data_IF_071214676532
#
_entry.id   IF_071214676532
#
_cell.length_a   1.000
_cell.length_b   1.000
_cell.length_c   1.000
_cell.angle_alpha   90.00
_cell.angle_beta   90.00
_cell.angle_gamma   90.00
#
_symmetry.space_group_name_H-M   'P 1'
#
loop_
_entity.id
_entity.type
_entity.pdbx_description
1 polymer ?
#
# COMPACT_ATOMS: atom_id res chain seq x y z
N UNK A 1 19.71 13.04 20.03
CA UNK A 1 19.80 12.47 18.70
C UNK A 1 18.79 12.58 17.66
N UNK A 2 19.06 13.48 16.50
CA UNK A 2 18.35 13.50 15.61
C UNK A 2 17.87 12.44 14.99
N UNK A 3 16.32 11.99 15.53
CA UNK A 3 15.50 11.63 14.75
C UNK A 3 15.70 11.31 13.02
N UNK A 4 15.79 10.49 11.79
CA UNK A 4 15.87 10.43 10.72
C UNK A 4 14.56 11.22 10.11
N UNK A 5 15.14 11.83 8.43
CA UNK A 5 13.59 12.40 8.72
C UNK A 5 12.79 11.21 7.64
N UNK A 6 11.80 11.61 7.86
CA UNK A 6 10.86 10.54 7.03
C UNK A 6 11.11 10.46 5.84
N UNK A 7 11.54 11.07 5.10
CA UNK A 7 12.19 10.98 3.28
C UNK A 7 12.89 10.22 3.47
N UNK A 8 13.96 9.74 4.13
CA UNK A 8 15.06 8.76 4.53
C UNK A 8 15.26 7.59 4.79
N UNK A 9 13.43 7.07 5.15
CA UNK A 9 13.07 5.83 5.62
C UNK A 9 12.16 5.49 5.42
N UNK A 10 11.47 6.13 4.45
CA UNK A 10 10.07 5.75 3.48
C UNK A 10 10.71 4.25 2.08
N UNK A 11 9.81 4.05 1.46
CA UNK A 11 9.92 3.20 0.28
C UNK A 11 9.08 3.89 -0.62
N UNK A 12 10.05 4.24 -2.01
CA UNK A 12 9.48 4.79 -2.72
C UNK A 12 9.28 3.85 -3.84
N UNK A 13 10.39 2.54 -3.86
CA UNK A 13 10.48 1.19 -5.00
C UNK A 13 10.55 0.16 -4.26
N UNK A 14 9.94 -0.86 -5.25
CA UNK A 14 10.03 -1.59 -4.64
C UNK A 14 10.64 -3.37 -5.92
N UNK A 15 11.07 -3.72 -5.96
CA UNK A 15 11.37 -4.96 -6.80
C UNK A 15 11.36 -5.98 -6.52
N UNK A 16 10.19 -6.78 -7.37
CA UNK A 16 9.60 -8.26 -7.58
C UNK A 16 10.34 -9.05 -8.34
N UNK A 17 10.99 -10.09 -7.72
CA UNK A 17 11.87 -10.70 -8.96
C UNK A 17 11.29 -12.24 -8.41
N UNK A 18 11.04 -13.00 -9.97
CA UNK A 18 10.28 -14.60 -9.65
C UNK A 18 11.30 -15.58 -8.77
N UNK A 19 10.98 -16.58 -8.66
CA UNK A 19 11.52 -18.06 -8.19
C UNK A 19 13.22 -18.23 -8.92
N UNK A 20 13.45 -17.40 -10.29
CA UNK A 20 14.77 -18.06 -10.87
C UNK A 20 15.51 -16.47 -10.55
N UNK A 21 15.03 -15.93 -10.16
CA UNK A 21 15.82 -14.53 -9.88
C UNK A 21 15.59 -13.21 -10.82
N UNK A 22 14.40 -13.12 -11.92
CA UNK A 22 13.96 -12.70 -12.70
C UNK A 22 13.14 -11.41 -12.56
N UNK A 23 13.53 -9.99 -12.56
CA UNK A 23 12.70 -9.18 -12.76
C UNK A 23 11.09 -9.53 -12.68
N UNK A 24 10.52 -9.39 -12.00
CA UNK A 24 9.36 -9.69 -12.40
C UNK A 24 8.23 -8.15 -12.48
N UNK A 25 8.34 -7.60 -11.47
CA UNK A 25 7.48 -6.78 -11.25
C UNK A 25 8.06 -5.22 -10.62
N UNK A 26 7.89 -4.23 -10.76
CA UNK A 26 8.38 -2.74 -10.28
C UNK A 26 7.17 -1.94 -9.93
N UNK A 27 7.10 -2.10 -8.53
CA UNK A 27 6.19 -1.07 -7.98
C UNK A 27 7.09 0.44 -7.38
N UNK A 28 6.45 1.47 -7.79
CA UNK A 28 6.42 2.69 -7.26
C UNK A 28 5.53 3.38 -6.22
N UNK A 29 5.40 3.64 -5.01
CA UNK A 29 5.06 4.48 -4.32
C UNK A 29 5.09 6.00 -3.89
N UNK A 30 4.03 6.78 -3.84
CA UNK A 30 4.00 7.93 -3.49
C UNK A 30 3.32 8.21 -2.18
N UNK A 31 4.07 8.97 -1.21
CA UNK A 31 3.44 9.10 0.62
C UNK A 31 2.35 10.79 0.40
N UNK A 32 1.23 10.36 1.43
CA UNK A 32 0.74 11.56 1.41
C UNK A 32 0.79 11.12 3.72
N UNK A 33 0.60 12.77 3.77
CA UNK A 33 0.58 12.17 5.69
C UNK A 33 -0.80 12.98 6.11
N UNK A 34 -1.81 11.57 6.68
CA UNK A 34 -3.41 11.76 7.16
C UNK A 34 -3.04 12.13 8.49
N UNK A 35 -3.91 12.87 9.12
CA UNK A 35 -3.41 12.93 10.35
C UNK A 35 -1.92 12.83 11.01
N UNK A 36 -1.62 12.25 11.58
CA UNK A 36 -0.22 11.42 12.36
C UNK A 36 0.54 10.42 12.25
N UNK A 37 -0.45 10.17 10.23
CA UNK A 37 0.21 8.93 10.17
C UNK A 37 0.96 9.02 8.96
N UNK A 38 1.85 8.33 8.24
CA UNK A 38 2.16 8.43 6.27
C UNK A 38 1.29 7.19 5.97
N UNK A 39 0.62 7.40 4.93
CA UNK A 39 0.09 6.54 4.10
C UNK A 39 0.56 6.00 2.59
N UNK A 40 0.33 5.42 1.89
CA UNK A 40 0.29 5.70 0.32
C UNK A 40 -0.84 6.12 -0.08
N UNK A 41 -0.24 7.07 -0.90
CA UNK A 41 -1.19 8.26 -1.74
C UNK A 41 -1.50 7.01 -2.89
N UNK A 42 -0.61 7.05 -3.98
CA UNK A 42 -0.35 6.69 -5.64
C UNK A 42 0.68 5.58 -5.46
N UNK A 43 0.15 4.27 -5.94
CA UNK A 43 0.52 3.06 -6.04
C UNK A 43 0.79 2.82 -7.64
N UNK A 44 1.77 2.44 -8.17
CA UNK A 44 2.01 2.11 -9.78
C UNK A 44 2.68 0.47 -9.54
N UNK A 45 1.81 -0.09 -10.29
CA UNK A 45 2.79 -1.60 -10.13
C UNK A 45 2.99 -1.59 -12.15
N UNK A 46 4.01 -2.27 -12.88
CA UNK A 46 4.07 -2.51 -13.80
C UNK A 46 4.47 -4.09 -13.94
N UNK A 47 4.33 -4.83 -14.42
CA UNK A 47 4.75 -6.33 -14.66
C UNK A 47 5.46 -6.19 -15.80
N UNK A 48 7.36 -6.33 -16.04
CA UNK A 48 8.52 -6.46 -16.78
C UNK A 48 8.17 -7.37 -17.38
N UNK A 49 7.37 -8.46 -17.69
CA UNK A 49 7.35 -9.74 -18.49
C UNK A 49 5.99 -9.58 -19.59
N UNK A 50 5.38 -8.79 -19.00
CA UNK A 50 3.95 -8.40 -19.91
C UNK A 50 3.72 -7.10 -20.18
N UNK A 51 4.00 -5.99 -19.37
CA UNK A 51 3.92 -4.96 -20.24
C UNK A 51 2.57 -4.21 -19.36
N UNK A 52 1.58 -4.87 -18.96
CA UNK A 52 0.61 -4.56 -17.94
C UNK A 52 0.94 -3.71 -16.55
N UNK A 53 0.29 -2.57 -16.47
CA UNK A 53 0.11 -1.90 -15.45
C UNK A 53 -1.02 -2.08 -14.48
N UNK A 54 -0.99 -1.46 -13.24
CA UNK A 54 -1.81 -1.34 -12.45
C UNK A 54 -1.95 -0.45 -11.49
N UNK A 55 -2.60 0.70 -11.46
CA UNK A 55 -2.67 2.34 -10.62
C UNK A 55 -3.59 2.31 -9.55
N UNK A 56 -3.09 1.81 -8.16
CA UNK A 56 -4.21 2.30 -7.08
C UNK A 56 -4.32 3.42 -6.70
N UNK A 57 -5.05 4.23 -6.51
CA UNK A 57 -5.60 5.65 -6.06
C UNK A 57 -6.01 5.58 -4.33
N UNK A 58 -5.14 5.90 -3.29
CA UNK A 58 -6.26 6.15 -2.36
C UNK A 58 -6.43 7.15 -1.47
N UNK A 59 -7.74 7.52 -1.43
CA UNK A 59 -8.47 8.66 -1.26
C UNK A 59 -9.36 8.68 -0.09
N UNK A 60 -9.94 9.54 0.54
CA UNK A 60 -11.18 9.20 1.54
C UNK A 60 -10.58 8.34 2.64
N UNK A 61 -9.35 9.00 2.84
CA UNK A 61 -8.48 7.97 4.10
C UNK A 61 -8.86 8.51 5.45
N UNK A 62 -9.48 7.67 6.47
CA UNK A 62 -9.44 7.51 8.01
C UNK A 62 -8.85 7.18 8.34
N UNK A 63 -8.35 7.28 9.93
CA UNK A 63 -7.37 6.62 10.79
C UNK A 63 -7.82 6.31 12.00
N UNK A 64 -7.88 5.46 13.07
CA UNK A 64 -8.16 5.07 14.05
C UNK A 64 -9.79 5.02 14.45
N UNK A 65 -10.59 4.82 13.65
CA UNK A 65 -12.21 5.08 13.34
C UNK A 65 -12.63 4.11 14.45
N UNK A 66 -12.38 3.09 14.74
CA UNK A 66 -12.49 1.98 15.98
C UNK A 66 -12.97 0.88 15.33
N UNK A 67 -12.88 0.14 14.46
CA UNK A 67 -13.16 -0.56 13.65
C UNK A 67 -12.95 -2.23 14.40
N UNK A 68 -13.92 -2.47 14.38
CA UNK A 68 -14.34 -3.85 16.01
C UNK A 68 -13.49 -5.02 14.74
N UNK A 69 -13.13 -5.88 15.69
CA UNK A 69 -12.90 -7.37 15.31
C UNK A 69 -13.92 -8.37 14.79
N UNK A 70 -15.28 -7.73 15.02
CA UNK A 70 -16.55 -8.54 14.28
C UNK A 70 -16.35 -8.00 12.67
N UNK A 71 -15.79 -6.76 12.49
CA UNK A 71 -15.61 -6.68 11.25
C UNK A 71 -15.22 -7.50 10.18
N UNK A 72 -13.49 -8.43 10.43
CA UNK A 72 -12.80 -8.71 10.03
C UNK A 72 -13.13 -10.79 10.21
N UNK A 73 -14.79 -11.00 9.70
CA UNK A 73 -15.10 -12.21 9.38
C UNK A 73 -15.41 -12.55 8.33
N UNK A 74 -15.54 -14.22 7.60
CA UNK A 74 -16.44 -13.97 6.44
C UNK A 74 -17.42 -13.81 6.28
N UNK A 75 -18.48 -14.09 7.37
CA UNK A 75 -19.75 -13.51 7.65
C UNK A 75 -19.86 -11.91 7.17
N UNK A 76 -18.61 -11.24 7.57
CA UNK A 76 -18.98 -9.92 7.27
C UNK A 76 -19.03 -9.64 6.10
N UNK A 77 -18.38 -10.22 5.14
CA UNK A 77 -17.91 -10.34 4.01
C UNK A 77 -19.06 -10.46 3.24
N UNK A 78 -19.49 -11.63 3.71
CA UNK A 78 -20.86 -12.05 2.83
C UNK A 78 -22.08 -11.69 3.18
N UNK A 79 -22.38 -10.77 4.13
CA UNK A 79 -23.38 -10.14 4.41
C UNK A 79 -23.17 -8.54 4.87
N UNK A 80 -21.99 -8.22 4.55
CA UNK A 80 -22.18 -6.68 4.62
C UNK A 80 -21.53 -6.67 6.08
N UNK A 81 -20.95 -5.29 6.21
CA UNK A 81 -20.46 -3.98 8.15
C UNK A 81 -22.21 -4.11 8.11
N UNK A 82 -22.19 -4.53 9.25
CA UNK A 82 -23.53 -4.43 10.20
C UNK A 82 -23.49 -3.69 11.41
#
# INVERSE_FOLDING_TARGET
ERAGDWRDCNKTRIEYFDPNGVLLKVQTLSWQKVSDAWLWDTVEVRNRKTGHSSVFQVSDVAINVGLKDRLFTERSLKRGIR
#
